data_IF_004503920576
#
_entry.id   IF_004503920576
#
_cell.length_a   1.000
_cell.length_b   1.000
_cell.length_c   1.000
_cell.angle_alpha   90.00
_cell.angle_beta   90.00
_cell.angle_gamma   90.00
#
_symmetry.space_group_name_H-M   'P 1'
#
loop_
_entity.id
_entity.type
_entity.pdbx_description
1 polymer ?
#
# COMPACT_ATOMS: atom_id res chain seq x y z
N UNK A 1 7.09 -15.29 15.23
CA UNK A 1 6.84 -15.50 13.80
C UNK A 1 7.34 -16.27 12.56
N UNK A 2 7.12 -16.96 11.79
CA UNK A 2 8.13 -17.79 11.54
C UNK A 2 8.90 -16.75 9.87
N UNK A 3 9.28 -17.83 9.27
CA UNK A 3 9.80 -17.12 8.07
C UNK A 3 8.40 -16.72 6.71
N UNK A 4 7.75 -17.52 6.30
CA UNK A 4 6.68 -17.20 5.53
C UNK A 4 5.82 -16.53 6.05
N UNK A 5 5.71 -16.16 7.65
CA UNK A 5 4.49 -14.85 8.05
C UNK A 5 5.01 -13.59 7.96
N UNK A 6 6.45 -13.32 8.19
CA UNK A 6 7.25 -12.54 7.52
C UNK A 6 7.40 -11.89 6.65
N UNK A 7 6.80 -13.10 5.92
CA UNK A 7 7.25 -12.65 3.81
C UNK A 7 5.67 -11.86 3.67
N UNK A 8 4.76 -12.92 4.20
CA UNK A 8 3.08 -12.19 3.99
C UNK A 8 3.30 -10.86 4.74
N UNK A 9 3.67 -10.50 6.04
CA UNK A 9 3.35 -9.01 6.71
C UNK A 9 4.30 -8.18 5.39
N UNK A 10 5.42 -8.45 5.06
CA UNK A 10 5.90 -7.77 4.40
C UNK A 10 5.54 -7.12 3.09
N UNK A 11 5.06 -8.34 2.08
CA UNK A 11 4.05 -8.00 1.13
C UNK A 11 3.06 -7.04 1.43
N UNK A 12 2.11 -7.49 2.46
CA UNK A 12 1.05 -6.58 2.99
C UNK A 12 1.37 -5.07 3.38
N UNK A 13 2.61 -5.23 3.81
CA UNK A 13 3.18 -3.94 4.21
C UNK A 13 2.97 -3.07 3.14
N UNK A 14 3.64 -3.81 2.12
CA UNK A 14 3.92 -2.72 1.01
C UNK A 14 3.07 -2.32 0.04
N UNK A 15 1.88 -3.41 0.00
CA UNK A 15 0.74 -3.02 -0.64
C UNK A 15 -0.36 -2.15 -0.29
N UNK A 16 0.02 -2.22 1.22
CA UNK A 16 -0.80 -0.94 1.78
C UNK A 16 -0.10 0.48 1.68
N UNK A 17 0.94 0.38 1.75
CA UNK A 17 1.98 1.65 1.16
C UNK A 17 1.31 2.01 -0.32
N UNK A 18 1.14 1.25 -1.43
CA UNK A 18 0.79 1.80 -2.22
C UNK A 18 -0.42 2.08 -2.33
N UNK A 19 -1.19 1.66 -1.46
CA UNK A 19 -2.43 2.06 -1.59
C UNK A 19 -2.69 3.80 -0.91
N UNK A 20 -2.03 3.45 0.00
CA UNK A 20 -1.58 5.01 0.63
C UNK A 20 -1.02 6.04 -0.50
N UNK A 21 0.00 6.06 -1.00
CA UNK A 21 0.70 6.74 -2.17
C UNK A 21 -0.69 7.37 -3.35
N UNK A 22 -1.64 5.82 -3.35
CA UNK A 22 -2.57 6.04 -4.38
C UNK A 22 -3.62 7.22 -4.48
N UNK A 23 -3.90 6.93 -2.49
CA UNK A 23 -4.78 8.10 -1.81
C UNK A 23 -4.27 9.34 -1.79
N UNK A 24 -2.98 9.04 -1.77
CA UNK A 24 -2.53 11.17 -1.87
C UNK A 24 -2.21 11.36 -2.98
N UNK A 25 -2.19 10.95 -4.22
CA UNK A 25 -2.83 11.21 -5.50
C UNK A 25 -3.83 11.62 -5.51
N UNK A 26 -4.95 11.51 -5.57
CA UNK A 26 -6.32 11.57 -5.71
C UNK A 26 -6.14 13.22 -4.53
N UNK A 27 -5.60 13.29 -3.70
CA UNK A 27 -6.30 14.71 -2.48
C UNK A 27 -5.48 15.42 -3.68
N UNK A 28 -3.77 14.89 -4.09
CA UNK A 28 -2.64 16.24 -4.80
C UNK A 28 -3.25 16.42 -5.99
N UNK A 29 -4.26 15.87 -6.94
CA UNK A 29 -4.66 16.12 -8.43
C UNK A 29 -5.91 15.69 -8.83
N UNK A 30 -6.72 15.61 -7.79
CA UNK A 30 -7.81 15.33 -7.69
C UNK A 30 -8.60 13.69 -8.54
N UNK A 31 -9.58 13.38 -8.59
CA UNK A 31 -10.13 12.25 -8.87
C UNK A 31 -10.46 12.28 -10.58
N UNK A 32 -10.06 11.76 -11.41
CA UNK A 32 -10.28 12.18 -12.84
C UNK A 32 -11.70 11.33 -13.14
N UNK A 33 -12.65 12.18 -13.28
CA UNK A 33 -13.88 11.44 -13.42
C UNK A 33 -14.50 11.50 -14.84
#
# INVERSE_FOLDING_TARGET
>A
MNEKQKEILRITQEECAEVIQAISKIFRFGVDE
#
